data_IF_452625357894
#
_entry.id   IF_452625357894
#
_cell.length_a   1.000
_cell.length_b   1.000
_cell.length_c   1.000
_cell.angle_alpha   90.00
_cell.angle_beta   90.00
_cell.angle_gamma   90.00
#
_symmetry.space_group_name_H-M   'P 1'
#
loop_
_entity.id
_entity.type
_entity.pdbx_description
1 polymer ?
#
# COMPACT_ATOMS: atom_id res chain seq x y z
N UNK A 1 19.38 -12.01 10.46
CA UNK A 1 19.31 -11.34 9.59
C UNK A 1 17.80 -11.59 9.35
N UNK A 2 17.61 -9.92 8.39
CA UNK A 2 15.88 -9.61 8.85
C UNK A 2 15.14 -9.76 7.36
N UNK A 3 15.79 -10.83 5.97
CA UNK A 3 15.52 -10.95 5.02
C UNK A 3 14.32 -11.44 5.17
N UNK A 4 13.13 -11.22 4.10
CA UNK A 4 12.10 -11.96 4.23
C UNK A 4 11.65 -11.96 1.99
N UNK A 5 10.46 -12.94 1.93
CA UNK A 5 9.50 -12.86 0.85
C UNK A 5 8.41 -12.03 0.70
N UNK A 6 7.55 -11.17 -0.09
CA UNK A 6 6.71 -11.17 -0.49
C UNK A 6 6.09 -10.48 -1.81
N UNK A 7 5.05 -10.90 -2.17
CA UNK A 7 4.52 -10.95 -3.75
C UNK A 7 5.37 -11.97 -4.39
N UNK A 8 5.91 -12.82 -3.97
CA UNK A 8 6.87 -13.94 -4.59
C UNK A 8 8.51 -12.86 -4.56
N UNK A 9 8.91 -12.24 -4.33
CA UNK A 9 9.47 -10.97 -4.53
C UNK A 9 10.92 -11.11 -3.32
N UNK A 10 12.24 -11.44 -3.39
CA UNK A 10 12.76 -11.63 -2.17
C UNK A 10 13.57 -10.14 -1.84
N UNK A 11 13.18 -9.98 -0.41
CA UNK A 11 13.78 -8.22 0.03
C UNK A 11 14.49 -8.67 1.63
N UNK A 12 15.29 -7.73 1.33
CA UNK A 12 16.37 -7.52 2.47
C UNK A 12 15.95 -7.28 3.63
N UNK A 13 15.08 -6.81 3.82
CA UNK A 13 14.53 -6.12 4.98
C UNK A 13 12.72 -6.13 4.33
N UNK A 14 11.54 -6.75 5.80
CA UNK A 14 10.40 -6.10 5.76
C UNK A 14 10.33 -4.88 5.32
N UNK A 15 10.62 -4.23 5.38
CA UNK A 15 10.32 -2.49 5.58
C UNK A 15 10.44 -2.69 3.33
N UNK A 16 8.90 -1.95 3.22
CA UNK A 16 8.85 -1.16 1.96
C UNK A 16 8.36 -0.11 2.24
N UNK A 17 9.38 1.12 1.21
CA UNK A 17 8.58 2.09 1.08
C UNK A 17 7.32 3.06 0.69
N UNK A 18 6.58 3.17 0.55
CA UNK A 18 5.41 3.23 0.78
C UNK A 18 5.35 4.50 -0.36
N UNK A 19 4.00 4.58 -1.29
CA UNK A 19 3.73 5.47 -2.23
C UNK A 19 3.94 6.68 -1.29
N UNK A 20 4.27 8.06 -1.70
CA UNK A 20 4.74 8.94 -1.32
C UNK A 20 4.97 9.97 -1.97
N UNK A 21 5.26 11.24 -2.01
CA UNK A 21 6.25 12.65 -2.94
C UNK A 21 7.53 12.20 -3.30
N UNK A 22 8.00 11.89 -1.83
CA UNK A 22 9.76 11.28 -1.89
C UNK A 22 9.91 10.49 -3.19
N UNK A 23 9.04 9.01 -3.16
CA UNK A 23 9.63 7.71 -3.94
C UNK A 23 9.15 8.42 -5.59
N UNK A 24 9.06 9.39 -6.31
CA UNK A 24 9.01 10.33 -7.41
C UNK A 24 10.35 11.04 -7.65
N UNK A 25 11.28 10.44 -6.62
CA UNK A 25 12.51 11.22 -6.85
C UNK A 25 13.58 9.84 -7.01
N UNK A 26 14.49 9.86 -8.09
CA UNK A 26 15.21 9.11 -8.10
C UNK A 26 16.51 9.04 -7.41
N UNK A 27 16.80 10.17 -6.72
CA UNK A 27 17.83 10.75 -5.47
C UNK A 27 17.63 9.98 -4.30
N UNK A 28 16.27 9.79 -3.51
CA UNK A 28 15.65 9.69 -2.98
C UNK A 28 15.19 8.01 -2.88
N UNK A 29 15.22 7.77 -4.20
CA UNK A 29 14.63 6.42 -4.24
C UNK A 29 16.09 5.15 -3.89
N UNK A 30 17.46 5.97 -4.53
CA UNK A 30 18.55 5.85 -3.88
C UNK A 30 19.33 5.84 -2.98
N UNK A 31 18.71 6.87 -2.01
CA UNK A 31 18.49 7.09 -0.56
C UNK A 31 18.27 5.97 0.03
N UNK A 32 16.69 5.65 0.21
CA UNK A 32 16.35 5.03 0.73
C UNK A 32 17.01 2.92 0.55
N UNK A 33 17.02 2.64 -0.55
CA UNK A 33 17.98 1.64 -0.83
C UNK A 33 19.06 1.43 -0.38
N UNK A 34 19.98 2.69 -0.26
CA UNK A 34 21.30 3.13 0.86
C UNK A 34 20.98 2.24 2.45
N UNK A 35 19.72 2.59 2.32
CA UNK A 35 19.10 2.61 4.02
C UNK A 35 18.91 1.25 4.60
N UNK A 36 18.75 0.80 3.71
CA UNK A 36 17.81 -0.54 3.60
C UNK A 36 16.89 -1.19 3.33
N UNK A 37 16.14 -0.61 2.61
CA UNK A 37 14.82 -0.54 1.89
C UNK A 37 14.85 -2.04 1.58
N UNK A 38 13.60 -2.33 1.88
CA UNK A 38 13.46 -4.16 1.02
C UNK A 38 13.23 -4.19 -0.40
N UNK A 39 12.29 -2.74 -0.25
CA UNK A 39 11.30 -2.54 -1.90
C UNK A 39 11.13 -1.00 -1.73
N UNK A 40 10.64 -0.62 -2.88
CA UNK A 40 10.30 0.68 -3.12
C UNK A 40 8.84 0.81 -3.99
N UNK A 41 7.95 1.37 -3.46
CA UNK A 41 6.80 1.91 -4.18
C UNK A 41 6.54 3.00 -4.95
N UNK A 42 6.37 3.06 -6.17
CA UNK A 42 6.71 4.25 -6.68
C UNK A 42 5.49 5.26 -6.44
N UNK A 43 5.36 6.77 -6.08
CA UNK A 43 4.61 7.65 -6.36
C UNK A 43 3.36 7.08 -7.22
N UNK A 44 1.94 7.06 -6.48
CA UNK A 44 1.05 6.52 -7.58
C UNK A 44 0.88 7.89 -8.46
N UNK A 45 0.56 6.75 -9.74
CA UNK A 45 0.27 7.36 -11.46
C UNK A 45 -1.28 7.57 -10.70
N UNK A 46 -2.03 8.64 -10.79
CA UNK A 46 -3.63 9.23 -10.49
C UNK A 46 -4.05 9.79 -12.07
N UNK A 47 -5.23 9.48 -12.12
CA UNK A 47 -6.00 9.91 -13.53
C UNK A 47 -6.24 11.39 -13.11
N UNK A 48 -6.40 12.03 -12.20
CA UNK A 48 -6.78 13.12 -11.41
C UNK A 48 -5.50 14.04 -11.49
N UNK A 49 -4.41 13.22 -11.22
CA UNK A 49 -2.61 14.25 -11.59
C UNK A 49 -2.84 14.90 -13.04
N UNK A 50 -3.43 13.93 -14.09
CA UNK A 50 -3.42 14.26 -15.55
C UNK A 50 -3.97 15.08 -15.55
N UNK A 51 -5.56 15.34 -15.61
CA UNK A 51 -6.96 15.88 -15.09
C UNK A 51 -6.02 17.40 -14.93
N UNK A 52 -5.48 17.41 -13.55
CA UNK A 52 -4.94 18.62 -13.14
C UNK A 52 -4.21 19.05 -13.68
N UNK A 53 -3.00 18.79 -14.38
CA UNK A 53 -2.19 19.08 -14.99
C UNK A 53 -3.23 19.48 -16.73
N UNK A 54 -3.22 18.83 -17.05
CA UNK A 54 -4.32 19.42 -18.45
C UNK A 54 -5.35 21.32 -17.69
N UNK A 55 -6.00 20.69 -16.75
CA UNK A 55 -6.37 21.99 -16.44
C UNK A 55 -5.82 23.16 -16.32
N UNK A 56 -4.30 23.15 -15.85
CA UNK A 56 -3.62 24.01 -15.29
C UNK A 56 -2.78 24.91 -17.01
N UNK A 57 -2.97 23.99 -18.21
CA UNK A 57 -3.11 24.97 -19.13
C UNK A 57 -4.15 25.74 -19.78
N UNK A 58 -4.94 25.84 -19.21
CA UNK A 58 -6.15 27.19 -19.73
C UNK A 58 -7.33 26.58 -20.21
N UNK A 59 -8.34 27.22 -19.96
CA UNK A 59 -9.56 26.96 -21.09
C UNK A 59 -9.04 27.50 -22.23
N UNK A 60 -8.47 27.02 -22.92
CA UNK A 60 -8.90 27.61 -24.79
C UNK A 60 -9.86 27.69 -25.21
N UNK A 61 -10.65 28.45 -26.12
CA UNK A 61 -11.96 28.10 -26.85
C UNK A 61 -12.17 27.48 -27.35
N UNK A 62 -11.28 26.12 -27.78
CA UNK A 62 -11.10 25.30 -28.96
C UNK A 62 -11.20 23.91 -28.39
N UNK A 63 -12.40 23.30 -28.66
CA UNK A 63 -12.62 21.94 -28.18
C UNK A 63 -10.96 20.82 -28.67
N UNK A 64 -11.14 21.01 -29.87
CA UNK A 64 -10.44 20.27 -30.60
C UNK A 64 -8.51 20.43 -30.21
N UNK A 65 -8.20 21.44 -29.74
CA UNK A 65 -7.01 22.05 -29.14
C UNK A 65 -6.77 21.81 -27.74
N UNK A 66 -8.18 21.47 -27.29
CA UNK A 66 -8.03 21.10 -25.43
C UNK A 66 -8.23 19.43 -25.38
N UNK A 67 -8.73 18.73 -26.35
CA UNK A 67 -8.24 17.32 -27.22
C UNK A 67 -7.06 16.69 -26.94
N UNK A 68 -6.34 17.52 -27.86
CA UNK A 68 -4.71 17.71 -28.24
C UNK A 68 -4.26 17.63 -27.05
N UNK A 69 -4.15 18.91 -26.84
CA UNK A 69 -2.80 19.30 -25.46
C UNK A 69 -3.86 17.64 -24.08
N UNK A 70 -4.64 17.67 -23.64
CA UNK A 70 -4.96 16.45 -22.91
C UNK A 70 -4.33 15.26 -23.40
N UNK A 71 -4.01 15.01 -24.13
CA UNK A 71 -3.57 13.66 -25.07
C UNK A 71 -1.80 13.55 -25.30
N UNK A 72 -1.54 14.77 -24.94
CA UNK A 72 -0.25 15.42 -25.13
C UNK A 72 0.31 15.35 -23.43
N UNK A 73 0.08 16.27 -22.60
CA UNK A 73 -0.08 16.06 -20.87
C UNK A 73 -0.28 14.97 -20.61
N UNK A 74 -1.08 13.82 -20.92
CA UNK A 74 -1.30 12.44 -20.62
C UNK A 74 -0.58 11.55 -20.70
N UNK A 75 -0.04 11.41 -22.11
CA UNK A 75 1.24 11.02 -22.39
C UNK A 75 2.90 11.11 -22.08
N UNK A 76 2.92 12.65 -21.77
CA UNK A 76 4.11 12.69 -20.94
C UNK A 76 3.99 12.37 -19.60
N UNK A 77 3.23 12.92 -18.69
CA UNK A 77 3.06 12.07 -17.73
C UNK A 77 3.49 10.41 -17.83
N UNK A 78 2.77 9.49 -18.34
CA UNK A 78 3.41 8.75 -18.28
C UNK A 78 4.50 8.07 -18.83
N UNK A 79 5.28 9.29 -19.73
CA UNK A 79 6.19 8.73 -20.48
C UNK A 79 7.69 8.93 -19.50
N UNK A 80 7.31 10.12 -18.38
CA UNK A 80 8.27 10.61 -17.00
C UNK A 80 8.02 9.40 -16.34
N UNK A 81 7.03 8.78 -15.82
CA UNK A 81 6.66 7.85 -14.98
C UNK A 81 7.39 6.22 -15.72
N UNK A 82 7.24 6.20 -16.63
CA UNK A 82 7.99 4.94 -17.46
C UNK A 82 9.51 5.31 -17.10
N UNK A 83 10.34 6.51 -17.41
CA UNK A 83 11.75 6.60 -17.24
C UNK A 83 12.00 6.89 -15.82
N UNK A 84 10.98 7.35 -15.18
CA UNK A 84 11.80 6.71 -13.55
C UNK A 84 11.46 5.50 -12.76
N UNK A 85 11.10 4.67 -13.76
CA UNK A 85 10.80 3.00 -13.57
C UNK A 85 12.28 2.28 -13.96
N UNK A 86 12.48 2.64 -15.34
CA UNK A 86 13.57 2.52 -15.94
C UNK A 86 15.13 2.90 -15.23
N UNK A 87 15.09 4.11 -14.76
CA UNK A 87 16.22 4.85 -13.81
C UNK A 87 16.15 4.36 -12.91
N UNK A 88 15.22 4.28 -11.81
CA UNK A 88 14.87 3.55 -10.44
C UNK A 88 16.15 2.11 -11.11
N UNK A 89 15.02 1.18 -11.95
CA UNK A 89 15.91 -0.11 -12.18
C UNK A 89 17.58 -0.17 -12.63
N UNK A 90 17.96 0.62 -13.25
CA UNK A 90 19.24 0.87 -13.79
C UNK A 90 20.26 1.00 -12.42
N UNK A 91 19.91 2.00 -11.37
CA UNK A 91 20.14 2.61 -10.16
C UNK A 91 20.10 1.72 -8.77
N UNK A 92 19.42 0.95 -8.38
CA UNK A 92 18.62 0.24 -7.35
C UNK A 92 19.10 -1.69 -7.88
N UNK A 93 19.00 -2.21 -6.90
CA UNK A 93 19.26 -3.61 -6.64
C UNK A 93 17.94 -3.77 -6.26
N UNK A 94 17.28 -3.47 -5.51
CA UNK A 94 16.32 -3.95 -4.79
C UNK A 94 14.69 -3.85 -5.63
N UNK A 95 13.95 -4.11 -5.63
CA UNK A 95 12.08 -4.39 -6.02
C UNK A 95 11.94 -3.12 -6.52
N UNK A 96 11.58 -2.87 -7.62
CA UNK A 96 10.91 -1.26 -7.65
C UNK A 96 9.30 -1.65 -8.27
N UNK A 97 8.71 -1.31 -7.64
CA UNK A 97 7.03 -1.09 -7.22
C UNK A 97 6.09 -0.37 -8.04
N UNK A 98 5.90 0.11 -9.27
CA UNK A 98 5.27 0.97 -9.70
C UNK A 98 3.68 1.14 -9.08
N UNK A 99 3.02 2.06 -9.06
CA UNK A 99 1.53 2.17 -8.03
C UNK A 99 0.68 2.69 -9.54
N UNK A 100 -0.34 2.62 -9.14
CA UNK A 100 -1.76 3.06 -10.11
C UNK A 100 -2.83 3.08 -9.16
N UNK A 101 -3.11 4.30 -9.09
CA UNK A 101 -4.72 4.54 -8.61
C UNK A 101 -5.66 4.79 -9.55
N UNK A 102 -6.23 2.93 -8.98
CA UNK A 102 -7.24 2.90 -9.53
C UNK A 102 -9.24 3.27 -9.29
N UNK A 103 -9.53 3.84 -10.09
CA UNK A 103 -11.35 4.23 -9.66
C UNK A 103 -12.39 3.82 -10.68
N UNK A 104 -12.37 3.55 -11.95
CA UNK A 104 -12.73 2.87 -12.55
C UNK A 104 -11.77 1.62 -13.63
N UNK A 105 -12.41 1.11 -14.47
CA UNK A 105 -12.29 -0.41 -15.39
C UNK A 105 -11.46 0.56 -16.64
N UNK A 106 -10.87 1.57 -16.92
CA UNK A 106 -10.70 2.05 -17.73
C UNK A 106 -9.33 2.17 -17.95
N UNK A 107 -8.54 3.13 -18.78
CA UNK A 107 -7.07 2.85 -19.24
C UNK A 107 -5.82 1.70 -19.04
N UNK A 108 -6.20 1.55 -17.99
CA UNK A 108 -5.12 1.29 -16.53
C UNK A 108 -4.39 -0.21 -17.45
N UNK A 109 -4.65 -1.11 -17.93
CA UNK A 109 -4.59 -2.11 -18.77
C UNK A 109 -2.85 -1.74 -19.28
N UNK A 110 -3.33 -0.80 -20.33
CA UNK A 110 -1.98 -0.73 -21.08
C UNK A 110 -1.05 0.28 -20.57
N UNK A 111 -1.23 0.92 -19.41
CA UNK A 111 -0.01 1.37 -18.51
C UNK A 111 0.24 0.19 -17.86
N UNK A 112 -0.23 -0.64 -17.39
CA UNK A 112 0.52 -2.03 -16.65
C UNK A 112 1.29 -2.41 -17.43
N UNK A 113 0.80 -2.95 -18.57
CA UNK A 113 2.07 -3.70 -19.34
C UNK A 113 2.96 -2.46 -20.02
N UNK A 114 3.18 -1.37 -20.26
CA UNK A 114 4.51 -0.25 -20.16
C UNK A 114 4.73 0.14 -18.95
N UNK A 115 4.73 -0.25 -17.73
CA UNK A 115 5.56 -0.51 -16.90
C UNK A 115 6.22 -1.53 -16.68
N UNK A 116 5.67 -2.41 -16.88
CA UNK A 116 6.17 -4.05 -16.65
C UNK A 116 7.47 -3.87 -17.99
N UNK A 117 7.07 -3.36 -19.42
CA UNK A 117 7.99 -3.06 -20.09
C UNK A 117 9.19 -2.41 -19.58
N UNK A 118 9.17 -1.15 -18.95
CA UNK A 118 10.05 -0.21 -18.16
C UNK A 118 10.91 -1.35 -17.41
N UNK A 119 10.37 -2.38 -16.85
CA UNK A 119 11.45 -3.20 -15.55
C UNK A 119 11.08 -3.38 -14.26
N UNK A 120 9.34 -3.26 -14.47
CA UNK A 120 9.09 -3.36 -13.39
C UNK A 120 9.46 -4.92 -12.36
N UNK A 121 9.55 -4.68 -11.15
CA UNK A 121 9.37 -6.27 -10.31
C UNK A 121 8.24 -6.42 -10.15
N UNK A 122 7.14 -5.88 -9.86
CA UNK A 122 6.05 -5.96 -9.09
C UNK A 122 4.82 -5.24 -9.93
N UNK A 123 3.57 -4.52 -9.58
CA UNK A 123 2.51 -3.90 -9.72
C UNK A 123 1.69 -3.80 -8.75
N UNK A 124 1.66 -2.45 -7.89
CA UNK A 124 0.78 -2.03 -6.94
C UNK A 124 -0.44 -1.44 -7.31
N UNK A 125 -1.97 -2.09 -7.77
CA UNK A 125 -2.98 -1.60 -7.57
C UNK A 125 -3.57 -0.49 -6.53
N UNK A 126 -3.41 0.53 -6.44
CA UNK A 126 -4.07 1.19 -5.22
C UNK A 126 -5.44 1.35 -5.58
N UNK A 127 -6.78 0.61 -5.30
CA UNK A 127 -8.33 0.54 -5.43
C UNK A 127 -8.94 1.23 -4.11
N UNK A 128 -9.19 2.50 -4.32
CA UNK A 128 -9.70 3.43 -3.43
C UNK A 128 -10.88 3.66 -3.49
N UNK A 129 -12.14 3.70 -3.07
CA UNK A 129 -13.44 4.51 -3.42
C UNK A 129 -14.26 4.17 -2.29
N UNK A 130 -14.94 5.30 -2.41
CA UNK A 130 -16.16 5.48 -1.27
C UNK A 130 -17.71 5.12 -1.92
N UNK A 131 -18.35 4.16 -1.21
CA UNK A 131 -19.27 3.16 -2.40
C UNK A 131 -20.73 4.64 -1.08
N UNK A 132 -20.95 5.78 -2.09
CA UNK A 132 -22.16 6.77 -1.92
C UNK A 132 -23.90 6.60 -2.31
N UNK A 133 -23.63 5.56 -3.26
CA UNK A 133 -25.11 5.51 -3.63
C UNK A 133 -26.18 4.75 -3.06
N UNK A 134 -27.51 5.34 -2.98
CA UNK A 134 -28.63 5.26 -2.22
C UNK A 134 -29.03 3.63 -2.80
N UNK A 135 -29.12 3.53 -4.33
CA UNK A 135 -28.87 2.20 -4.87
C UNK A 135 -27.87 1.31 -4.69
N UNK A 136 -27.53 -0.03 -3.69
CA UNK A 136 -27.00 -0.43 -3.97
C UNK A 136 -26.95 -2.00 -3.95
N UNK A 137 -25.80 -2.66 -4.49
CA UNK A 137 -26.61 -4.23 -4.46
C UNK A 137 -25.27 -4.40 -3.27
N UNK A 138 -25.79 -5.94 -3.25
CA UNK A 138 -24.83 -6.59 -2.54
C UNK A 138 -23.26 -7.10 -3.17
N UNK A 139 -22.06 -6.59 -2.47
CA UNK A 139 -21.14 -7.00 -3.55
C UNK A 139 -20.50 -6.40 -4.64
N UNK A 140 -21.16 -4.93 -5.21
CA UNK A 140 -20.90 -3.89 -5.77
C UNK A 140 -19.74 -3.11 -5.92
N UNK A 141 -19.55 -3.09 -4.33
CA UNK A 141 -18.04 -2.14 -4.39
C UNK A 141 -16.80 -3.38 -4.37
N UNK A 142 -17.00 -4.40 -4.20
CA UNK A 142 -16.30 -5.59 -3.96
C UNK A 142 -15.96 -5.78 -5.77
N UNK A 143 -16.84 -6.12 -6.29
CA UNK A 143 -17.03 -6.53 -7.71
C UNK A 143 -16.29 -5.42 -8.70
N UNK A 144 -15.87 -3.78 -8.39
CA UNK A 144 -15.08 -3.09 -9.41
C UNK A 144 -13.60 -3.68 -8.72
N UNK A 145 -12.97 -3.84 -7.68
CA UNK A 145 -12.04 -4.52 -7.10
C UNK A 145 -11.65 -5.66 -7.95
N UNK A 146 -12.16 -6.38 -7.71
CA UNK A 146 -12.20 -7.61 -8.39
C UNK A 146 -12.15 -7.54 -10.20
N UNK A 147 -12.78 -7.46 -11.03
CA UNK A 147 -12.87 -6.63 -12.53
C UNK A 147 -11.20 -6.05 -12.29
N UNK A 148 -11.14 -4.99 -11.81
CA UNK A 148 -9.69 -4.51 -12.18
C UNK A 148 -8.14 -5.48 -11.62
N UNK A 149 -8.40 -6.30 -10.58
CA UNK A 149 -7.77 -6.83 -10.68
C UNK A 149 -7.20 -8.33 -11.58
N UNK A 150 -8.65 -8.82 -12.40
CA UNK A 150 -8.87 -9.82 -13.43
C UNK A 150 -8.25 -9.24 -14.57
N UNK A 151 -8.56 -8.06 -14.71
CA UNK A 151 -7.87 -7.70 -16.52
C UNK A 151 -6.62 -7.20 -16.06
N UNK A 152 -6.24 -6.67 -14.71
CA UNK A 152 -4.63 -6.69 -14.95
C UNK A 152 -3.90 -7.80 -14.52
N UNK A 153 -4.13 -8.57 -14.11
CA UNK A 153 -3.42 -9.89 -14.28
C UNK A 153 -3.23 -10.56 -15.65
N UNK A 154 -4.55 -10.49 -16.41
CA UNK A 154 -3.81 -11.23 -17.60
C UNK A 154 -3.38 -10.87 -18.39
N UNK A 155 -2.68 -9.47 -18.46
CA UNK A 155 -2.14 -8.53 -19.09
C UNK A 155 -0.51 -8.42 -18.63
N UNK A 156 -0.57 -8.29 -17.62
CA UNK A 156 0.49 -8.01 -16.87
C UNK A 156 1.67 -10.09 -16.54
N UNK A 157 2.80 -10.13 -16.23
CA UNK A 157 3.62 -11.93 -16.52
C UNK A 157 4.38 -11.02 -14.75
N UNK A 158 4.85 -9.81 -13.97
CA UNK A 158 4.75 -9.70 -12.62
C UNK A 158 3.74 -9.46 -11.73
N UNK A 159 3.80 -10.19 -10.58
CA UNK A 159 3.17 -10.06 -9.17
C UNK A 159 2.13 -8.79 -9.54
N UNK A 160 1.19 -9.42 -8.94
CA UNK A 160 0.13 -7.70 -8.84
C UNK A 160 0.03 -7.47 -7.59
N UNK A 161 0.24 -6.76 -6.83
CA UNK A 161 0.00 -6.26 -5.36
C UNK A 161 -1.62 -5.41 -5.78
N UNK A 162 -2.45 -5.55 -4.38
CA UNK A 162 -3.64 -4.41 -4.42
C UNK A 162 -3.38 -4.28 -2.70
N UNK A 163 -3.59 -2.68 -2.88
CA UNK A 163 -3.33 -1.67 -1.81
C UNK A 163 -5.30 -1.23 -1.79
N UNK A 164 -5.75 -1.45 -0.68
CA UNK A 164 -7.03 -1.35 -0.32
C UNK A 164 -7.53 -0.75 0.77
N UNK A 165 -8.59 -0.27 0.62
CA UNK A 165 -9.14 0.82 1.93
C UNK A 165 -10.41 -0.12 2.81
N UNK A 166 -9.99 0.35 4.34
CA UNK A 166 -10.66 -0.50 5.59
C UNK A 166 -12.39 -0.02 5.56
N UNK A 167 -12.69 0.66 4.36
CA UNK A 167 -13.78 0.76 4.67
C UNK A 167 -14.92 0.07 3.47
N UNK A 168 -14.42 -1.77 4.09
CA UNK A 168 -15.14 -2.76 3.49
C UNK A 168 -16.34 -3.73 4.60
N UNK A 169 -17.18 -4.28 4.14
CA UNK A 169 -18.25 -4.97 5.23
C UNK A 169 -17.50 -5.90 5.68
N UNK A 170 -16.64 -6.90 5.01
CA UNK A 170 -15.74 -8.08 4.59
C UNK A 170 -14.57 -7.99 4.12
N UNK A 171 -13.51 -7.67 4.88
CA UNK A 171 -11.89 -8.01 4.22
C UNK A 171 -11.74 -9.13 3.92
N UNK A 172 -11.87 -10.33 4.82
CA UNK A 172 -11.50 -11.43 4.42
C UNK A 172 -11.80 -11.95 3.14
N UNK A 173 -13.30 -11.91 3.01
CA UNK A 173 -13.81 -12.30 1.73
C UNK A 173 -13.32 -11.37 0.86
N UNK A 174 -13.04 -10.08 1.06
CA UNK A 174 -12.27 -9.55 -0.33
C UNK A 174 -10.97 -9.88 -0.66
N UNK A 175 -10.09 -10.15 0.30
CA UNK A 175 -8.80 -10.83 -0.17
C UNK A 175 -8.80 -12.16 -0.75
N UNK A 176 -10.09 -13.07 0.08
CA UNK A 176 -9.77 -14.28 -0.90
C UNK A 176 -10.37 -14.06 -2.35
N UNK A 177 -11.34 -13.30 -2.30
CA UNK A 177 -11.55 -13.22 -4.05
C UNK A 177 -10.84 -12.22 -4.44
N UNK A 178 -9.96 -11.63 -4.10
CA UNK A 178 -8.47 -10.79 -5.14
C UNK A 178 -7.27 -11.97 -5.05
N UNK A 179 -7.46 -12.98 -4.17
CA UNK A 179 -6.30 -14.03 -4.38
C UNK A 179 -6.98 -14.74 -5.75
N UNK A 180 -7.85 -15.28 -5.30
CA UNK A 180 -8.65 -16.35 -6.87
C UNK A 180 -8.88 -15.30 -8.03
N UNK A 181 -8.47 -14.29 -7.98
CA UNK A 181 -8.04 -13.59 -9.22
C UNK A 181 -7.07 -13.16 -9.32
N UNK A 182 -6.13 -13.66 -8.89
CA UNK A 182 -4.32 -13.75 -9.39
C UNK A 182 -3.32 -12.57 -8.37
N UNK A 183 -4.31 -11.83 -7.87
CA UNK A 183 -3.43 -10.80 -6.97
C UNK A 183 -2.59 -11.94 -6.06
N UNK A 184 -1.31 -11.30 -5.86
CA UNK A 184 -0.23 -12.38 -4.64
C UNK A 184 0.19 -11.83 -3.39
N UNK A 185 -0.34 -10.54 -3.84
CA UNK A 185 -0.39 -9.93 -1.97
C UNK A 185 -1.43 -8.62 -1.84
N UNK A 186 -1.98 -8.39 -0.50
CA UNK A 186 -2.56 -6.98 -0.39
C UNK A 186 -1.70 -6.28 0.60
N UNK A 187 -1.91 -5.03 0.35
CA UNK A 187 -1.63 -3.86 1.62
C UNK A 187 -2.83 -3.62 2.22
N UNK A 188 -2.80 -4.18 3.49
CA UNK A 188 -3.86 -3.46 4.71
C UNK A 188 -2.86 -2.21 5.36
N UNK A 189 -3.64 -1.07 5.29
CA UNK A 189 -4.54 -0.20 4.20
C UNK A 189 -3.98 0.89 3.71
N UNK A 190 -4.92 1.55 3.03
CA UNK A 190 -4.76 2.67 2.04
C UNK A 190 -5.65 3.72 3.30
N UNK A 191 -5.13 4.65 3.32
CA UNK A 191 -6.02 5.78 4.15
C UNK A 191 -6.62 6.60 3.52
N UNK A 192 -8.53 6.92 3.99
CA UNK A 192 -8.81 7.88 3.08
C UNK A 192 -8.31 9.37 3.28
N UNK A 193 -8.26 10.49 2.70
CA UNK A 193 -8.60 11.47 2.91
C UNK A 193 -8.97 12.21 4.14
N UNK A 194 -7.78 12.69 5.12
CA UNK A 194 -8.35 12.98 6.43
C UNK A 194 -9.41 14.30 6.15
N UNK A 195 -10.55 14.70 5.88
CA UNK A 195 -11.47 15.53 5.91
C UNK A 195 -11.54 16.18 6.95
N UNK A 196 -11.33 17.49 7.25
CA UNK A 196 -11.83 18.31 8.77
C UNK A 196 -12.55 19.96 7.83
N UNK A 197 -12.65 20.38 9.24
CA UNK A 197 -13.72 21.54 8.71
C UNK A 197 -12.76 22.54 9.79
N UNK A 198 -12.52 23.78 8.96
CA UNK A 198 -12.35 25.25 9.61
C UNK A 198 -13.77 25.87 10.16
N UNK A 199 -14.29 25.54 11.47
CA UNK A 199 -14.70 26.04 11.97
C UNK A 199 -15.28 27.90 11.79
N UNK A 200 -13.99 28.62 11.89
CA UNK A 200 -14.31 30.03 11.82
C UNK A 200 -14.43 30.40 10.28
N UNK A 201 -13.63 29.62 9.12
CA UNK A 201 -13.89 30.22 7.98
C UNK A 201 -14.87 28.99 7.47
N UNK A 202 -15.86 28.27 7.90
CA UNK A 202 -16.94 27.67 7.54
C UNK A 202 -16.58 26.88 6.16
N UNK A 203 -15.29 26.14 5.56
CA UNK A 203 -14.81 25.60 4.81
C UNK A 203 -13.69 24.30 4.95
N UNK A 204 -13.77 23.13 4.18
CA UNK A 204 -12.83 22.28 4.56
C UNK A 204 -11.53 22.46 4.82
N UNK A 205 -10.88 21.76 5.16
CA UNK A 205 -9.16 21.61 5.43
C UNK A 205 -9.16 20.23 5.75
N UNK A 206 -7.19 20.02 5.76
CA UNK A 206 -7.04 18.59 6.25
C UNK A 206 -6.87 18.58 7.18
N UNK A 207 -6.92 17.12 7.91
CA UNK A 207 -6.64 16.90 9.71
C UNK A 207 -5.65 16.53 9.31
N UNK A 208 -5.60 15.31 9.88
CA UNK A 208 -4.08 14.73 10.65
C UNK A 208 -3.54 13.90 8.68
N UNK A 209 -2.73 14.53 8.07
CA UNK A 209 -2.66 14.20 6.89
C UNK A 209 -1.43 13.14 7.16
N UNK A 210 -0.46 12.94 8.48
CA UNK A 210 0.29 11.72 8.50
C UNK A 210 -0.31 10.95 9.46
N UNK A 211 -0.08 9.48 9.23
CA UNK A 211 -0.25 8.26 9.93
C UNK A 211 0.27 8.75 11.53
N UNK A 212 -0.25 8.36 12.79
CA UNK A 212 0.56 8.06 14.24
C UNK A 212 0.33 6.34 14.52
N UNK A 213 1.23 6.40 15.45
CA UNK A 213 1.24 4.66 16.42
C UNK A 213 -0.28 4.31 16.74
N UNK A 214 -0.89 5.03 16.67
CA UNK A 214 -2.21 4.80 17.10
C UNK A 214 -3.28 3.86 15.96
N UNK A 215 -3.12 4.24 14.33
CA UNK A 215 -3.56 4.07 13.28
C UNK A 215 -2.96 2.51 13.12
N UNK A 216 -2.35 1.92 13.88
CA UNK A 216 -1.57 0.78 13.22
C UNK A 216 -2.38 -0.33 13.78
N UNK A 217 -3.68 -0.25 15.24
CA UNK A 217 -4.51 -0.98 16.02
C UNK A 217 -5.50 -1.97 14.76
N UNK A 218 -5.85 -1.10 13.91
CA UNK A 218 -6.82 -1.65 12.09
C UNK A 218 -6.50 -2.21 11.70
N UNK A 219 -5.14 -2.13 10.86
CA UNK A 219 -4.10 -2.96 10.31
C UNK A 219 -3.53 -4.42 10.75
N UNK A 220 -3.39 -4.20 12.14
CA UNK A 220 -2.33 -5.34 12.69
C UNK A 220 -3.76 -6.54 13.29
N UNK A 221 -5.11 -6.37 13.34
CA UNK A 221 -6.60 -6.79 13.35
C UNK A 221 -6.90 -7.43 12.67
N UNK A 222 -6.95 -6.82 11.22
CA UNK A 222 -7.06 -7.94 9.91
C UNK A 222 -5.76 -8.24 9.29
N UNK A 223 -4.56 -7.40 9.39
CA UNK A 223 -3.51 -8.97 9.36
C UNK A 223 -3.35 -10.32 9.93
N UNK A 224 -4.00 -10.30 11.23
CA UNK A 224 -4.19 -11.29 12.30
C UNK A 224 -5.39 -11.94 11.80
N UNK A 225 -6.29 -11.47 11.13
CA UNK A 225 -8.00 -12.36 10.96
C UNK A 225 -7.11 -13.08 9.28
N UNK A 226 -6.84 -12.09 8.22
CA UNK A 226 -6.79 -12.62 7.00
C UNK A 226 -5.36 -13.51 6.87
N UNK A 227 -4.34 -13.38 7.55
CA UNK A 227 -3.49 -14.16 7.41
C UNK A 227 -3.67 -15.90 7.89
N UNK A 228 -4.58 -15.58 8.71
CA UNK A 228 -4.93 -16.90 9.54
C UNK A 228 -6.09 -17.55 8.04
N UNK A 229 -6.99 -16.74 7.80
CA UNK A 229 -8.52 -17.16 6.59
C UNK A 229 -7.69 -17.66 5.74
N UNK A 230 -6.93 -16.39 4.89
CA UNK A 230 -6.48 -16.69 3.60
C UNK A 230 -4.61 -16.27 3.27
N UNK A 231 -4.33 -17.56 3.88
CA UNK A 231 -2.82 -17.92 4.32
C UNK A 231 -2.34 -17.83 2.85
N UNK A 232 -2.86 -18.19 1.66
CA UNK A 232 -2.16 -17.97 -0.12
C UNK A 232 -2.04 -16.50 -0.11
N UNK A 233 -2.51 -15.29 0.15
CA UNK A 233 -2.03 -14.26 -0.50
C UNK A 233 -1.22 -13.87 0.88
N UNK A 234 -0.28 -13.09 0.28
CA UNK A 234 1.14 -12.68 1.08
C UNK A 234 0.00 -11.06 1.35
N UNK A 235 0.60 -10.71 2.93
CA UNK A 235 0.34 -9.40 3.55
C UNK A 235 1.59 -8.24 3.87
N UNK A 236 0.68 -7.11 3.62
CA UNK A 236 1.55 -5.98 3.94
C UNK A 236 0.82 -4.99 4.71
N UNK A 237 1.43 -5.19 5.94
CA UNK A 237 0.41 -4.00 6.36
C UNK A 237 1.14 -2.63 6.27
N UNK A 238 -0.05 -1.31 6.49
CA UNK A 238 0.38 -0.26 5.98
C UNK A 238 -0.51 0.83 7.10
N UNK A 239 -0.18 1.90 7.93
CA UNK A 239 -0.11 2.78 8.64
C UNK A 239 -0.51 2.63 9.57
N UNK A 240 0.51 3.83 10.46
CA UNK A 240 0.79 3.31 11.74
C UNK A 240 2.10 2.79 12.44
N UNK A 241 2.36 2.42 11.46
CA UNK A 241 3.90 2.17 11.34
C UNK A 241 5.22 3.10 11.77
N UNK A 242 5.64 3.42 13.12
CA UNK A 242 6.11 4.47 13.37
C UNK A 242 7.59 4.14 13.81
N UNK A 243 7.86 2.48 14.23
CA UNK A 243 9.34 2.32 14.92
C UNK A 243 9.58 0.44 14.37
N UNK A 244 10.62 -0.07 15.18
CA UNK A 244 10.92 -1.43 14.79
C UNK A 244 9.66 -2.31 15.42
N UNK A 245 8.87 -1.04 16.34
CA UNK A 245 7.98 -2.45 17.30
C UNK A 245 6.96 -2.80 16.24
N UNK A 246 6.60 -1.85 15.58
CA UNK A 246 5.29 -1.51 14.61
C UNK A 246 5.56 -2.95 13.66
N UNK A 247 6.91 -3.09 12.92
CA UNK A 247 7.32 -4.05 12.18
C UNK A 247 7.22 -5.40 12.93
N UNK A 248 7.77 -5.77 13.81
CA UNK A 248 7.61 -6.54 14.70
C UNK A 248 6.46 -7.24 15.02
N UNK A 249 4.94 -6.14 14.98
CA UNK A 249 3.82 -6.74 15.50
C UNK A 249 3.35 -6.93 14.43
N UNK A 250 3.76 -6.58 13.23
CA UNK A 250 3.07 -6.48 11.68
C UNK A 250 3.32 -8.21 11.31
N UNK A 251 4.43 -8.50 11.66
CA UNK A 251 4.97 -10.27 11.33
C UNK A 251 4.43 -10.45 12.50
N UNK A 252 4.39 -10.37 13.38
CA UNK A 252 3.68 -11.24 14.62
C UNK A 252 2.42 -12.02 14.06
N UNK A 253 1.95 -10.36 13.40
CA UNK A 253 0.18 -10.33 13.46
C UNK A 253 -0.23 -11.51 11.76
N UNK A 254 1.39 -11.74 11.31
CA UNK A 254 0.98 -12.37 10.08
C UNK A 254 1.80 -11.82 8.25
N UNK A 255 1.92 -10.66 9.14
CA UNK A 255 2.28 -9.57 7.35
C UNK A 255 3.94 -10.06 7.26
N UNK A 256 3.96 -10.25 5.79
CA UNK A 256 5.33 -10.14 5.56
C UNK A 256 5.95 -9.31 5.25
N UNK A 257 5.21 -8.39 5.22
CA UNK A 257 5.93 -7.07 5.12
C UNK A 257 5.25 -5.71 5.62
N UNK A 258 6.13 -4.52 5.70
CA UNK A 258 5.07 -3.14 6.03
C UNK A 258 5.39 -2.47 5.15
N UNK A 259 4.42 -1.23 4.57
CA UNK A 259 4.15 -0.75 3.59
C UNK A 259 4.28 0.92 4.63
N UNK A 260 5.73 1.51 4.46
CA UNK A 260 6.11 2.61 5.30
C UNK A 260 5.94 4.09 5.15
N UNK A 261 5.11 5.20 5.07
CA UNK A 261 5.11 6.45 4.79
C UNK A 261 5.63 7.56 5.42
N UNK A 262 5.03 7.53 6.08
CA UNK A 262 4.58 8.21 7.03
C UNK A 262 5.79 8.87 8.08
N UNK A 263 6.58 7.87 8.75
CA UNK A 263 8.07 7.53 9.40
C UNK A 263 8.75 8.39 8.79
N UNK A 264 8.68 7.69 7.11
CA UNK A 264 9.66 8.43 6.37
C UNK A 264 9.88 9.50 5.96
N UNK A 265 8.58 10.26 5.95
CA UNK A 265 8.70 11.60 5.66
C UNK A 265 8.91 12.15 6.65
N UNK A 266 8.69 11.99 8.01
CA UNK A 266 8.94 12.89 9.18
C UNK A 266 10.40 12.84 9.67
N UNK A 267 11.25 11.89 9.60
CA UNK A 267 12.39 11.39 9.87
C UNK A 267 13.55 10.98 9.03
N UNK A 268 13.30 11.07 7.26
CA UNK A 268 13.89 10.14 6.36
C UNK A 268 14.27 8.91 6.38
N UNK A 269 15.42 8.51 5.30
CA UNK A 269 15.92 7.14 5.01
C UNK A 269 17.08 6.86 6.47
N UNK A 270 17.44 7.58 7.33
CA UNK A 270 17.72 7.12 8.84
C UNK A 270 16.85 6.26 9.51
N UNK A 271 15.43 6.65 9.59
CA UNK A 271 14.53 5.74 10.11
C UNK A 271 14.58 4.38 9.99
N UNK A 272 14.86 4.16 8.45
CA UNK A 272 15.03 2.67 7.75
C UNK A 272 16.12 2.01 8.68
N UNK A 273 17.36 2.53 8.27
CA UNK A 273 18.65 2.07 9.38
C UNK A 273 18.69 1.78 10.53
N UNK A 274 17.60 2.88 11.05
CA UNK A 274 17.78 2.62 12.48
C UNK A 274 16.41 1.52 13.04
N UNK A 275 15.54 1.66 11.90
CA UNK A 275 14.49 0.42 12.26
C UNK A 275 14.57 -1.21 12.00
N UNK A 276 15.88 -1.75 10.73
CA UNK A 276 16.67 -2.49 10.94
C UNK A 276 17.36 -3.17 11.58
N UNK A 277 18.20 -2.47 12.55
CA UNK A 277 18.94 -2.33 13.19
C UNK A 277 18.37 -2.89 14.34
N UNK A 278 17.55 -2.33 14.98
CA UNK A 278 16.62 -2.48 16.23
C UNK A 278 15.56 -3.64 16.21
N UNK A 279 15.21 -3.59 14.67
CA UNK A 279 14.32 -4.80 14.24
C UNK A 279 15.33 -6.47 15.16
N UNK A 280 16.58 -6.15 13.91
CA UNK A 280 17.38 -7.67 14.29
C UNK A 280 17.50 -8.12 15.65
N UNK A 281 17.92 -6.64 16.10
CA UNK A 281 18.78 -6.91 17.33
C UNK A 281 17.48 -7.49 19.12
N UNK A 282 16.11 -7.35 18.32
CA UNK A 282 15.11 -7.34 19.14
C UNK A 282 15.00 -8.99 18.34
N UNK A 283 14.93 -9.52 17.14
CA UNK A 283 14.65 -11.23 16.90
C UNK A 283 16.19 -11.14 17.56
N UNK A 284 17.06 -11.21 17.42
CA UNK A 284 18.08 -12.04 18.07
C UNK A 284 18.26 -11.94 19.47
N UNK A 285 17.94 -11.52 20.11
CA UNK A 285 16.99 -11.26 21.52
C UNK A 285 16.06 -12.77 22.06
N UNK A 286 15.19 -12.61 20.92
CA UNK A 286 14.11 -13.62 20.99
C UNK A 286 14.79 -14.87 20.54
N UNK A 287 15.10 -14.97 19.97
CA UNK A 287 16.23 -16.66 19.66
C UNK A 287 15.74 -16.69 18.32
N UNK A 288 15.19 -15.82 17.34
CA UNK A 288 14.45 -15.85 16.24
C UNK A 288 16.14 -15.63 15.32
N UNK A 289 16.06 -16.69 14.12
CA UNK A 289 17.01 -16.36 13.00
C UNK A 289 16.11 -15.41 11.87
N UNK A 290 15.05 -15.46 11.70
CA UNK A 290 14.48 -15.24 10.76
C UNK A 290 13.01 -14.57 10.76
N UNK A 291 12.81 -13.45 10.08
CA UNK A 291 11.03 -12.96 10.48
C UNK A 291 10.26 -14.24 10.16
N UNK A 292 10.02 -15.55 9.73
CA UNK A 292 9.59 -16.47 9.36
C UNK A 292 9.62 -17.19 10.82
N UNK A 293 10.27 -17.35 11.36
CA UNK A 293 10.45 -17.68 12.54
C UNK A 293 9.27 -16.95 13.78
N UNK A 294 8.96 -16.44 13.48
CA UNK A 294 7.80 -15.60 14.42
C UNK A 294 6.53 -15.28 13.40
N UNK A 295 6.28 -15.42 12.23
CA UNK A 295 5.49 -14.96 11.08
C UNK A 295 3.98 -15.77 11.60
N UNK A 296 3.31 -14.58 11.72
CA UNK A 296 1.71 -14.94 12.39
C UNK A 296 1.57 -15.53 13.52
N UNK A 297 2.57 -15.72 14.87
CA UNK A 297 2.61 -16.30 16.00
C UNK A 297 1.42 -15.90 16.75
N UNK A 298 0.54 -14.44 16.98
CA UNK A 298 -0.15 -13.66 16.94
C UNK A 298 -1.49 -13.94 16.14
N UNK A 299 -1.81 -14.61 14.89
CA UNK A 299 -2.42 -14.71 14.15
C UNK A 299 -3.82 -15.33 14.76
N UNK A 300 -5.19 -15.22 13.80
CA UNK A 300 -6.13 -16.00 14.24
C UNK A 300 -6.41 -17.34 14.16
N UNK A 301 -4.95 -18.30 14.00
CA UNK A 301 -4.97 -19.58 13.18
C UNK A 301 -4.90 -20.39 15.08
N UNK A 302 -4.86 -19.44 15.55
CA UNK A 302 -4.82 -19.89 17.76
C UNK A 302 -6.24 -19.74 18.15
N UNK A 303 -6.84 -20.33 18.70
CA UNK A 303 -8.33 -19.94 19.17
C UNK A 303 -8.17 -18.56 20.20
N UNK A 304 -6.90 -18.61 21.17
CA UNK A 304 -6.59 -17.83 22.40
C UNK A 304 -6.51 -16.13 21.51
N UNK A 305 -5.86 -16.39 20.17
CA UNK A 305 -5.15 -15.18 19.26
C UNK A 305 -7.05 -14.69 18.79
N UNK A 306 -7.73 -15.88 18.44
CA UNK A 306 -8.58 -15.66 17.43
C UNK A 306 -9.73 -15.07 18.16
N UNK A 307 -10.21 -15.36 19.71
CA UNK A 307 -11.07 -14.99 20.35
C UNK A 307 -10.34 -13.39 20.69
N UNK A 308 -9.55 -12.77 20.68
CA UNK A 308 -9.28 -11.55 20.85
C UNK A 308 -8.79 -10.35 19.77
N UNK A 309 -8.81 -11.33 18.62
CA UNK A 309 -8.63 -10.36 17.48
C UNK A 309 -10.03 -10.37 16.99
N UNK A 310 -11.02 -11.11 16.64
CA UNK A 310 -12.57 -10.88 16.74
C UNK A 310 -13.47 -10.27 17.63
N UNK A 311 -13.13 -9.28 18.85
CA UNK A 311 -13.46 -9.33 19.82
C UNK A 311 -14.17 -8.20 19.48
N UNK A 312 -15.02 -7.31 19.81
CA UNK A 312 -15.96 -6.47 19.31
C UNK A 312 -15.99 -5.42 20.41
N UNK A 313 -16.13 -5.66 21.57
CA UNK A 313 -16.49 -5.05 22.71
C UNK A 313 -15.54 -5.03 23.88
N UNK A 314 -15.63 -3.58 24.67
CA UNK A 314 -14.93 -3.43 25.60
C UNK A 314 -15.41 -3.96 27.02
N UNK A 315 -15.92 -4.89 27.27
CA UNK A 315 -16.47 -4.41 28.41
C UNK A 315 -15.16 -5.34 29.52
N UNK A 316 -14.35 -6.14 29.08
CA UNK A 316 -13.56 -6.40 30.03
C UNK A 316 -12.34 -5.45 29.83
N UNK A 317 -12.22 -4.60 29.59
CA UNK A 317 -11.32 -3.62 29.68
C UNK A 317 -11.29 -2.18 29.88
N UNK A 318 -12.57 -1.70 30.58
CA UNK A 318 -12.91 -0.84 30.67
C UNK A 318 -13.08 -0.42 32.09
N UNK A 319 -13.40 -1.71 33.21
CA UNK A 319 -13.45 -2.11 34.62
C UNK A 319 -11.57 -2.09 34.48
N UNK A 320 -10.83 -2.04 33.97
CA UNK A 320 -9.05 -2.00 34.31
C UNK A 320 -8.39 -0.88 34.29
N UNK A 321 -9.35 -0.21 33.74
CA UNK A 321 -9.09 1.59 33.29
C UNK A 321 -9.56 2.29 34.46
N UNK A 322 -8.50 2.32 35.37
CA UNK A 322 -8.48 3.47 36.89
C UNK A 322 -6.94 4.12 36.96
#
# INVERSE_FOLDING_TARGET
MINTSFAGLKLVSPIIVGSNSQTANIQKIVEFEKAGAGAIVLKSLFEESIMREISSLGNDDHPEAYDYLSGYVSEKVVTDYLALIAEAKKRCTIPIIPSIACHSDGKWEEFAKRMQGAGADALELNVMSLSTSRVYKDGDFERIHYKIVENVVKLVNIPVIVKIGSNHSNITSLCDGLYARGAKAVVLFNRLFPTDIDVDRLTFTIGQALTSPADLSLPLRWAGIVSASVPQIDIAVSGGVDSWKGIAKSILSGAKAVEVASAIIREGASWITNANKLLEEWQQSKGFNAPENYLGNMNAAEPENEDKLLRTQFLKYFSEIH
#
